data_IF_201138100937
#
_entry.id   IF_201138100937
#
_cell.length_a   1.000
_cell.length_b   1.000
_cell.length_c   1.000
_cell.angle_alpha   90.00
_cell.angle_beta   90.00
_cell.angle_gamma   90.00
#
_symmetry.space_group_name_H-M   'P 1'
#
loop_
_entity.id
_entity.type
_entity.pdbx_description
1 polymer ?
#
# COMPACT_ATOMS: atom_id res chain seq x y z
N UNK A 1 -1.81 -25.30 6.69
CA UNK A 1 -2.41 -23.89 6.36
C UNK A 1 -1.38 -23.01 5.25
N UNK A 2 -0.11 -23.16 5.91
CA UNK A 2 0.80 -23.12 4.89
C UNK A 2 0.99 -23.66 3.03
N UNK A 3 1.03 -24.69 3.40
CA UNK A 3 0.79 -25.06 1.80
C UNK A 3 -0.32 -24.83 1.04
N UNK A 4 -1.39 -24.47 1.95
CA UNK A 4 -3.00 -24.21 1.33
C UNK A 4 -2.55 -22.87 0.80
N UNK A 5 -1.98 -21.91 1.19
CA UNK A 5 -0.96 -20.73 1.03
C UNK A 5 -0.44 -20.77 -0.20
N UNK A 6 0.69 -21.10 -0.19
CA UNK A 6 1.73 -21.04 -1.20
C UNK A 6 0.80 -21.69 -2.18
N UNK A 7 0.01 -22.80 -2.16
CA UNK A 7 -0.66 -23.42 -3.41
C UNK A 7 -1.50 -21.83 -4.31
N UNK A 8 -2.36 -21.58 -3.58
CA UNK A 8 -3.30 -20.19 -3.90
C UNK A 8 -2.25 -18.78 -4.54
N UNK A 9 -0.97 -18.75 -3.92
CA UNK A 9 0.00 -17.96 -4.35
C UNK A 9 0.91 -18.47 -5.42
N UNK A 10 1.30 -19.45 -5.88
CA UNK A 10 1.70 -19.76 -6.79
C UNK A 10 0.97 -20.01 -8.19
N UNK A 11 -0.71 -20.39 -7.75
CA UNK A 11 -0.98 -20.59 -8.97
C UNK A 11 -1.22 -18.92 -9.53
N UNK A 12 -0.93 -17.65 -8.30
CA UNK A 12 -1.35 -16.43 -8.74
C UNK A 12 0.21 -15.89 -8.96
N UNK A 13 0.61 -15.82 -8.75
CA UNK A 13 2.13 -15.44 -9.31
C UNK A 13 2.58 -16.00 -10.97
N UNK A 14 2.78 -17.11 -10.94
CA UNK A 14 2.77 -17.92 -12.36
C UNK A 14 1.60 -16.91 -13.53
N UNK A 15 0.69 -16.39 -12.69
CA UNK A 15 -0.42 -15.98 -13.49
C UNK A 15 -0.27 -14.41 -13.79
N UNK A 16 1.30 -13.89 -13.50
CA UNK A 16 1.34 -12.38 -12.85
C UNK A 16 2.51 -11.59 -14.53
N UNK A 17 1.73 -10.68 -15.37
CA UNK A 17 2.61 -9.78 -16.07
C UNK A 17 4.60 -10.28 -16.04
N UNK A 18 4.84 -9.68 -15.03
CA UNK A 18 5.99 -9.88 -14.91
C UNK A 18 6.66 -10.98 -14.73
N UNK A 19 5.89 -12.30 -14.70
CA UNK A 19 6.80 -13.54 -14.41
C UNK A 19 6.73 -14.05 -15.75
N UNK A 20 7.90 -13.87 -16.65
CA UNK A 20 8.41 -14.98 -17.93
C UNK A 20 8.60 -15.94 -17.68
N UNK A 21 8.53 -16.72 -19.32
CA UNK A 21 9.39 -18.01 -18.87
C UNK A 21 10.57 -18.31 -18.86
N UNK A 22 11.37 -17.65 -18.41
CA UNK A 22 13.01 -17.51 -17.80
C UNK A 22 12.78 -18.05 -16.57
N UNK A 23 11.49 -17.11 -15.42
CA UNK A 23 11.34 -17.25 -13.81
C UNK A 23 10.53 -18.48 -14.17
N UNK A 24 9.41 -19.03 -14.89
CA UNK A 24 8.90 -20.31 -14.58
C UNK A 24 10.44 -21.51 -14.91
N UNK A 25 11.16 -21.94 -15.89
CA UNK A 25 12.20 -22.23 -15.94
C UNK A 25 13.29 -22.46 -14.88
N UNK A 26 13.19 -21.03 -14.23
CA UNK A 26 14.18 -21.12 -12.67
C UNK A 26 13.22 -21.44 -11.44
N UNK A 27 11.91 -21.07 -11.62
CA UNK A 27 11.04 -22.39 -10.37
C UNK A 27 11.13 -23.85 -10.67
N UNK A 28 11.34 -24.08 -12.14
CA UNK A 28 11.68 -25.57 -12.45
C UNK A 28 12.55 -26.36 -11.72
N UNK A 29 13.39 -25.62 -12.34
CA UNK A 29 15.02 -25.88 -11.62
C UNK A 29 16.07 -26.08 -10.11
N UNK A 30 14.65 -25.64 -9.65
CA UNK A 30 14.53 -25.58 -7.95
C UNK A 30 15.60 -24.37 -7.79
N UNK A 31 15.72 -23.27 -8.93
CA UNK A 31 16.66 -22.13 -8.44
C UNK A 31 16.11 -21.24 -7.27
N UNK A 32 16.91 -21.25 -6.25
CA UNK A 32 16.72 -20.59 -4.90
C UNK A 32 16.21 -19.04 -5.05
N UNK A 33 16.94 -18.40 -5.99
CA UNK A 33 16.79 -16.76 -6.11
C UNK A 33 15.41 -16.81 -6.54
N UNK A 34 14.44 -17.71 -7.31
CA UNK A 34 13.69 -17.95 -7.31
C UNK A 34 12.36 -18.38 -6.37
N UNK A 35 12.74 -18.67 -5.93
CA UNK A 35 12.30 -19.82 -4.42
C UNK A 35 11.69 -18.14 -3.32
N UNK A 36 13.03 -17.46 -3.10
CA UNK A 36 12.95 -16.68 -2.86
C UNK A 36 11.71 -15.80 -2.84
N UNK A 37 12.27 -15.25 -4.79
CA UNK A 37 11.13 -14.15 -5.09
C UNK A 37 10.20 -14.60 -4.95
N UNK A 38 9.53 -15.69 -5.02
CA UNK A 38 8.23 -16.56 -5.39
C UNK A 38 7.53 -15.95 -3.49
N UNK A 39 8.54 -16.57 -2.57
CA UNK A 39 8.05 -16.45 -1.14
C UNK A 39 7.47 -14.87 -0.61
N UNK A 40 8.47 -14.01 -1.12
CA UNK A 40 8.34 -12.54 -0.77
C UNK A 40 7.30 -12.17 -1.32
N UNK A 41 6.57 -12.28 -2.65
CA UNK A 41 5.51 -12.36 -3.49
C UNK A 41 4.14 -12.99 -2.53
N UNK A 42 4.14 -13.87 -2.10
CA UNK A 42 3.13 -14.84 -1.22
C UNK A 42 3.24 -14.40 0.15
N UNK A 43 4.33 -13.29 0.74
CA UNK A 43 4.65 -12.70 2.39
C UNK A 43 3.87 -11.28 1.68
N UNK A 44 3.85 -10.49 0.57
CA UNK A 44 3.20 -9.38 0.21
C UNK A 44 1.50 -9.67 0.04
N UNK A 45 1.07 -10.98 -0.62
CA UNK A 45 0.06 -11.07 -0.64
C UNK A 45 -0.52 -11.73 0.93
N UNK A 46 0.19 -11.82 1.98
CA UNK A 46 -0.58 -11.70 3.36
C UNK A 46 -1.31 -10.30 3.66
N UNK A 47 -0.34 -9.26 3.31
CA UNK A 47 -0.62 -8.02 3.70
C UNK A 47 -1.86 -7.43 2.45
N UNK A 48 -1.95 -7.90 1.23
CA UNK A 48 -2.43 -7.29 0.34
C UNK A 48 -4.10 -8.28 0.29
N UNK A 49 -4.25 -9.77 0.59
CA UNK A 49 -5.45 -10.72 0.22
C UNK A 49 -5.74 -11.04 1.05
N UNK A 50 -4.81 -11.46 2.47
CA UNK A 50 -4.94 -12.62 3.57
C UNK A 50 -5.27 -11.85 5.03
N UNK A 51 -5.30 -10.67 4.96
CA UNK A 51 -5.77 -10.10 6.43
C UNK A 51 -7.23 -10.26 6.97
N UNK A 52 -7.21 -9.61 8.13
CA UNK A 52 -8.82 -10.76 8.54
C UNK A 52 -9.85 -10.06 8.51
N UNK A 53 -11.38 -10.55 8.29
CA UNK A 53 -12.19 -10.07 7.52
C UNK A 53 -12.67 -10.76 5.98
N UNK A 54 -11.61 -11.49 5.27
CA UNK A 54 -11.74 -11.43 4.19
C UNK A 54 -12.45 -13.07 4.03
N UNK A 55 -13.22 -13.70 2.86
CA UNK A 55 -14.06 -14.85 3.34
C UNK A 55 -13.29 -16.07 2.43
N UNK A 56 -11.85 -15.47 2.16
CA UNK A 56 -11.08 -16.66 1.58
C UNK A 56 -9.83 -16.85 2.65
N UNK A 57 -9.53 -16.67 3.53
CA UNK A 57 -8.39 -16.08 3.89
C UNK A 57 -7.36 -17.49 4.72
N UNK A 58 -6.50 -17.50 4.10
CA UNK A 58 -5.69 -18.83 4.59
C UNK A 58 -4.09 -18.23 4.90
N UNK A 59 -4.41 -17.90 6.45
CA UNK A 59 -2.99 -17.84 7.10
C UNK A 59 -2.26 -18.61 7.51
N UNK A 60 -0.66 -18.52 7.42
CA UNK A 60 0.23 -19.85 7.55
C UNK A 60 0.61 -19.56 9.02
N UNK A 61 0.86 -20.89 8.91
CA UNK A 61 1.24 -21.21 10.66
C UNK A 61 2.75 -20.57 10.76
N UNK A 62 3.69 -20.44 9.88
CA UNK A 62 4.78 -19.74 10.18
C UNK A 62 4.62 -18.29 10.30
N UNK A 63 3.92 -17.05 10.46
CA UNK A 63 3.44 -15.91 10.71
C UNK A 63 2.34 -15.80 11.95
N UNK A 64 1.81 -16.72 12.43
CA UNK A 64 0.65 -17.18 13.60
C UNK A 64 1.00 -15.63 14.65
N UNK A 65 2.27 -15.59 15.10
CA UNK A 65 2.97 -14.27 15.63
C UNK A 65 3.20 -13.37 14.85
N UNK A 66 3.10 -13.17 14.17
CA UNK A 66 3.42 -11.56 12.99
C UNK A 66 2.21 -11.29 12.77
N UNK A 67 0.78 -11.39 13.34
CA UNK A 67 -0.26 -10.72 12.60
C UNK A 67 -0.42 -9.37 12.27
N UNK A 68 -0.30 -8.67 13.73
CA UNK A 68 -0.06 -7.59 14.06
C UNK A 68 1.13 -6.89 13.43
N UNK A 69 2.34 -7.69 13.05
CA UNK A 69 2.88 -6.57 12.31
C UNK A 69 3.11 -6.03 10.41
N UNK A 70 2.15 -7.33 10.09
CA UNK A 70 1.86 -7.62 9.14
C UNK A 70 0.36 -6.46 8.73
N UNK A 71 -0.40 -6.66 9.34
CA UNK A 71 -1.74 -5.43 9.76
C UNK A 71 -1.21 -4.43 9.83
N UNK A 72 -0.30 -3.99 10.49
CA UNK A 72 0.84 -2.83 10.62
C UNK A 72 1.31 -2.28 8.95
N UNK A 73 1.47 -3.10 8.12
CA UNK A 73 1.93 -2.71 7.48
C UNK A 73 1.02 -2.66 6.24
N UNK A 74 -0.28 -3.29 6.36
CA UNK A 74 -1.18 -3.32 5.68
C UNK A 74 -1.98 -1.31 5.99
N UNK A 75 -1.93 -1.19 7.46
CA UNK A 75 -2.31 -0.14 7.68
C UNK A 75 -1.82 1.30 7.42
N UNK A 76 -1.02 1.05 7.31
CA UNK A 76 0.56 1.90 6.36
C UNK A 76 0.07 2.38 5.23
N UNK A 77 -0.19 0.98 4.41
CA UNK A 77 -0.69 1.28 3.01
C UNK A 77 -1.61 1.66 2.71
N UNK A 78 -2.93 1.52 3.57
CA UNK A 78 -4.08 2.24 3.53
C UNK A 78 -3.67 3.79 3.77
N UNK A 79 -3.44 3.41 4.54
CA UNK A 79 -3.36 5.21 5.60
C UNK A 79 -2.71 6.20 4.37
N UNK A 80 -1.99 5.34 3.52
CA UNK A 80 -0.53 6.87 2.56
C UNK A 80 -1.85 6.51 1.56
N UNK A 81 -2.56 5.67 0.98
CA UNK A 81 -3.61 5.61 0.03
C UNK A 81 -4.07 6.79 -0.14
N UNK A 82 -4.99 6.74 1.38
CA UNK A 82 -6.10 7.64 2.00
C UNK A 82 -5.73 9.08 1.66
N UNK A 83 -4.80 9.06 2.45
CA UNK A 83 -3.86 10.21 2.87
C UNK A 83 -3.62 11.15 1.24
N UNK A 84 -2.96 10.13 -0.08
CA UNK A 84 -2.72 10.74 -0.65
C UNK A 84 -3.46 11.17 -1.75
N UNK A 85 -4.77 10.58 -1.77
CA UNK A 85 -5.93 10.81 -2.31
C UNK A 85 -6.42 12.47 -2.06
N UNK A 86 -6.36 12.52 -0.27
CA UNK A 86 -7.30 13.62 0.01
C UNK A 86 -6.15 14.87 -0.68
N UNK A 87 -5.29 14.73 -0.49
CA UNK A 87 -4.05 15.61 -0.85
C UNK A 87 -4.06 16.12 -2.44
N UNK A 88 -4.51 15.20 -2.95
CA UNK A 88 -4.40 15.47 -4.65
C UNK A 88 -5.86 16.07 -4.90
N UNK A 89 -6.71 16.00 -4.03
CA UNK A 89 -8.16 16.70 -4.01
C UNK A 89 -8.21 18.03 -4.15
N UNK A 90 -7.11 18.69 -2.31
CA UNK A 90 -6.72 19.58 -2.07
C UNK A 90 -5.76 20.11 -2.67
N UNK A 91 -5.02 19.42 -3.66
CA UNK A 91 -4.17 20.19 -4.90
C UNK A 91 -4.86 20.67 -6.08
N UNK A 92 -5.76 20.05 -6.75
CA UNK A 92 -6.58 20.31 -7.26
C UNK A 92 -7.20 21.35 -7.32
N UNK A 93 -7.87 21.56 -6.09
CA UNK A 93 -8.80 22.94 -5.61
C UNK A 93 -7.62 23.86 -5.76
N UNK A 94 -6.78 24.14 -4.77
CA UNK A 94 -5.55 25.03 -4.99
C UNK A 94 -5.35 25.50 -6.04
N UNK A 95 -5.04 24.62 -7.03
CA UNK A 95 -4.85 24.87 -8.46
C UNK A 95 -6.09 25.68 -9.49
N UNK A 96 -7.07 25.17 -9.52
CA UNK A 96 -8.32 25.76 -9.92
C UNK A 96 -8.60 26.97 -9.93
N UNK A 97 -8.44 27.35 -8.07
CA UNK A 97 -8.19 28.51 -7.79
C UNK A 97 -7.84 29.66 -8.25
N UNK A 98 -6.00 29.09 -8.06
CA UNK A 98 -5.01 29.94 -8.52
C UNK A 98 -4.54 30.10 -6.67
N UNK A 99 -4.47 29.59 -6.05
CA UNK A 99 -4.27 30.29 -4.86
C UNK A 99 -2.65 29.94 -4.46
N UNK A 100 -2.64 31.53 -3.81
CA UNK A 100 -1.26 31.28 -3.32
C UNK A 100 -0.82 30.63 -2.39
N UNK A 101 -0.21 29.57 -2.33
CA UNK A 101 0.26 28.49 -1.20
C UNK A 101 1.46 28.58 -0.43
N UNK A 102 1.45 28.79 0.94
CA UNK A 102 3.08 28.83 1.21
C UNK A 102 4.02 27.57 1.06
N UNK A 103 5.25 27.71 1.02
CA UNK A 103 6.25 26.96 0.48
C UNK A 103 5.92 25.46 1.63
N UNK A 104 5.68 24.88 1.14
CA UNK A 104 5.04 22.84 1.81
C UNK A 104 4.20 22.86 2.45
N UNK A 105 2.60 23.67 1.86
CA UNK A 105 1.79 23.41 2.47
C UNK A 105 1.07 22.21 2.53
N UNK A 106 0.97 21.91 1.04
CA UNK A 106 0.87 20.42 0.45
C UNK A 106 0.99 19.66 1.63
N UNK A 107 2.72 19.62 1.84
CA UNK A 107 3.15 18.69 2.42
C UNK A 107 2.78 18.85 4.22
N UNK A 108 2.15 20.16 4.94
CA UNK A 108 1.45 19.99 5.85
C UNK A 108 0.30 19.52 6.34
N UNK A 109 -0.29 20.13 5.05
CA UNK A 109 -1.95 19.28 5.05
C UNK A 109 -1.74 17.89 5.00
N UNK A 110 -1.02 16.85 4.43
CA UNK A 110 -0.65 15.83 3.91
C UNK A 110 0.06 15.47 5.42
N UNK A 111 0.76 15.68 6.42
CA UNK A 111 1.06 15.17 7.81
C UNK A 111 -0.22 15.52 8.62
N UNK A 112 -0.56 16.63 8.44
CA UNK A 112 -1.46 16.73 9.57
C UNK A 112 -3.06 15.51 9.32
N UNK A 113 -3.62 15.30 7.99
CA UNK A 113 -4.03 14.53 7.76
C UNK A 113 -3.71 12.75 8.31
N UNK A 114 -2.44 12.86 8.13
CA UNK A 114 -1.74 11.37 8.42
C UNK A 114 -1.99 11.28 9.80
N UNK A 115 -1.23 12.31 10.52
CA UNK A 115 -1.66 12.46 12.36
C UNK A 115 -3.27 12.06 12.98
N UNK A 116 -3.70 12.52 12.22
CA UNK A 116 -5.30 12.56 12.60
C UNK A 116 -6.16 11.20 12.08
N UNK A 117 -5.63 10.86 10.92
CA UNK A 117 -6.19 9.39 11.10
C UNK A 117 -5.10 7.89 12.10
N UNK A 118 -4.41 8.66 12.34
CA UNK A 118 -3.75 7.87 13.43
C UNK A 118 -3.72 7.95 15.12
N UNK A 119 -5.26 9.44 14.99
CA UNK A 119 -5.74 9.68 16.51
C UNK A 119 -7.00 8.49 16.82
N UNK A 120 -7.37 7.97 17.67
CA UNK A 120 -8.67 6.85 17.87
C UNK A 120 -10.09 7.42 17.57
N UNK A 121 -10.58 7.27 16.96
CA UNK A 121 -11.74 7.89 16.74
C UNK A 121 -12.34 8.40 15.65
N UNK A 122 -11.34 9.13 15.00
CA UNK A 122 -11.36 9.85 13.94
C UNK A 122 -12.14 9.43 12.57
N UNK A 123 -13.06 9.89 12.24
CA UNK A 123 -13.82 9.72 11.10
C UNK A 123 -13.39 10.13 9.80
N UNK A 124 -13.96 9.79 8.57
CA UNK A 124 -13.61 10.02 7.36
C UNK A 124 -14.03 11.60 7.04
N UNK A 125 -14.91 12.13 7.73
CA UNK A 125 -15.98 12.74 7.80
C UNK A 125 -14.72 14.09 8.64
N UNK A 126 -14.26 13.71 9.54
CA UNK A 126 -13.28 14.84 10.44
C UNK A 126 -12.12 15.33 9.17
N UNK A 127 -11.76 13.78 8.48
CA UNK A 127 -10.38 14.23 7.64
C UNK A 127 -10.59 15.34 6.76
N UNK A 128 -11.92 15.47 6.07
CA UNK A 128 -12.58 16.16 5.08
C UNK A 128 -12.50 17.48 5.51
N UNK A 129 -13.48 17.48 6.60
CA UNK A 129 -13.48 18.95 7.43
C UNK A 129 -12.34 19.60 7.27
N UNK A 130 -11.13 19.03 7.88
CA UNK A 130 -9.54 19.48 8.37
C UNK A 130 -8.76 19.89 7.19
N UNK A 131 -9.31 19.23 6.14
CA UNK A 131 -8.59 19.28 5.13
C UNK A 131 -9.17 20.85 4.19
N UNK A 132 -10.77 20.94 4.19
CA UNK A 132 -11.09 21.98 3.83
C UNK A 132 -11.08 23.25 4.37
N UNK A 133 -10.71 22.81 6.01
CA UNK A 133 -10.45 24.13 6.96
C UNK A 133 -9.02 24.93 6.36
N UNK A 134 -8.54 23.90 5.92
CA UNK A 134 -6.53 23.95 6.02
C UNK A 134 -6.59 24.95 3.97
N UNK A 135 -7.51 24.53 3.45
CA UNK A 135 -7.23 25.14 1.80
C UNK A 135 -8.13 26.41 2.49
N UNK A 136 -9.32 26.44 2.94
CA UNK A 136 -9.73 27.74 3.59
C UNK A 136 -9.28 29.03 3.99
N UNK A 137 -7.67 28.31 4.63
CA UNK A 137 -7.13 29.79 5.16
C UNK A 137 -6.12 30.27 4.49
N UNK A 138 -6.52 29.95 2.89
CA UNK A 138 -5.59 30.21 1.65
C UNK A 138 -6.97 31.69 1.07
N UNK A 139 -7.79 31.07 1.37
CA UNK A 139 -8.78 32.32 0.63
C UNK A 139 -8.88 33.89 1.21
N UNK A 140 -8.48 34.53 0.74
CA UNK A 140 -8.85 36.06 0.96
C UNK A 140 -9.90 36.46 1.43
N UNK A 141 -10.63 35.96 0.86
CA UNK A 141 -12.22 36.53 0.76
C UNK A 141 -13.20 35.15 0.96
N UNK A 142 -14.66 35.89 2.08
CA UNK A 142 -15.96 35.03 2.18
C UNK A 142 -16.95 35.49 1.42
N UNK A 143 -16.28 35.29 -0.09
CA UNK A 143 -17.75 35.35 -0.70
C UNK A 143 -18.43 34.14 -0.99
N UNK A 144 -19.88 34.14 -1.51
CA UNK A 144 -20.44 32.95 -1.57
C UNK A 144 -20.15 31.78 -2.35
N UNK A 145 -18.99 32.22 -3.83
CA UNK A 145 -18.70 31.40 -4.56
C UNK A 145 -18.05 30.45 -3.74
N UNK A 146 -16.92 31.13 -2.87
CA UNK A 146 -16.07 30.35 -1.87
C UNK A 146 -16.60 29.81 -1.47
N UNK A 147 -17.46 29.79 -0.65
CA UNK A 147 -18.12 29.11 0.34
C UNK A 147 -19.38 27.90 -0.64
N UNK A 148 -19.53 28.24 -1.57
CA UNK A 148 -19.53 26.82 -2.45
C UNK A 148 -18.64 25.54 -2.56
N UNK A 149 -18.15 26.32 -3.26
CA UNK A 149 -16.76 25.47 -4.05
C UNK A 149 -16.31 24.83 -2.58
N UNK A 150 -15.83 25.39 -1.44
CA UNK A 150 -15.69 24.82 -0.48
C UNK A 150 -16.33 23.29 0.32
N UNK A 151 -17.31 23.19 0.05
CA UNK A 151 -18.42 22.34 0.04
C UNK A 151 -18.59 21.37 -0.94
N UNK A 152 -18.10 21.52 -1.97
CA UNK A 152 -18.50 21.25 -3.51
C UNK A 152 -16.91 20.21 -2.95
N UNK A 153 -15.90 21.01 -2.33
CA UNK A 153 -14.65 20.49 -2.41
C UNK A 153 -14.80 19.05 -1.16
N UNK A 154 -15.79 20.13 0.06
CA UNK A 154 -15.61 18.80 1.24
C UNK A 154 -16.51 17.56 0.58
N UNK A 155 -17.33 18.15 -0.37
CA UNK A 155 -18.43 16.84 -0.44
C UNK A 155 -17.84 15.41 -1.56
N UNK A 156 -16.52 15.80 -2.37
CA UNK A 156 -15.57 14.90 -2.85
C UNK A 156 -14.74 14.57 -1.95
N UNK A 157 -14.30 15.16 -1.15
CA UNK A 157 -13.12 14.70 0.04
C UNK A 157 -13.97 13.79 0.85
N UNK A 158 -15.30 13.46 1.15
CA UNK A 158 -15.87 12.21 1.68
C UNK A 158 -16.32 11.28 0.83
N UNK A 159 -16.34 11.64 -0.43
CA UNK A 159 -16.24 11.13 -1.66
C UNK A 159 -15.29 10.25 -1.52
N UNK A 160 -14.36 10.56 -1.61
CA UNK A 160 -12.94 9.67 -1.62
C UNK A 160 -12.73 8.78 -0.94
N UNK A 161 -13.63 8.50 0.17
CA UNK A 161 -13.84 7.41 0.99
C UNK A 161 -14.57 6.23 0.72
N UNK A 162 -15.30 6.16 -0.55
CA UNK A 162 -15.78 5.23 -1.33
C UNK A 162 -14.93 4.29 -2.01
N UNK A 163 -15.34 3.19 -1.56
CA UNK A 163 -14.66 2.00 -2.04
C UNK A 163 -14.78 1.51 -3.10
N UNK A 164 -15.70 1.99 -4.04
CA UNK A 164 -15.09 2.29 -5.78
C UNK A 164 -14.62 3.49 -6.18
N UNK A 165 -13.95 4.55 -5.80
CA UNK A 165 -13.51 5.84 -6.12
C UNK A 165 -12.26 5.16 -6.34
N UNK A 166 -12.08 6.34 -7.90
CA UNK A 166 -10.56 5.50 -8.40
C UNK A 166 -9.64 6.10 -8.46
N UNK A 167 -9.57 7.43 -7.70
CA UNK A 167 -8.27 8.23 -7.06
C UNK A 167 -8.05 7.50 -5.77
N UNK A 168 -8.70 6.78 -5.17
CA UNK A 168 -8.15 5.96 -4.20
C UNK A 168 -7.57 4.89 -4.71
N UNK A 169 -8.27 3.97 -5.66
CA UNK A 169 -7.43 2.85 -6.84
C UNK A 169 -6.04 3.16 -6.72
N UNK A 170 -6.28 4.50 -7.20
CA UNK A 170 -4.97 4.75 -8.16
C UNK A 170 -3.73 4.86 -7.09
N UNK A 171 -4.32 5.49 -6.15
CA UNK A 171 -3.37 5.89 -4.94
C UNK A 171 -2.39 4.32 -4.06
N UNK A 172 -3.55 3.59 -3.51
CA UNK A 172 -3.73 2.27 -3.40
C UNK A 172 -2.56 1.44 -4.46
N UNK A 173 -3.13 1.22 -5.35
CA UNK A 173 -2.26 1.02 -5.94
C UNK A 173 -0.50 0.91 -6.80
N UNK A 174 -0.73 2.28 -6.72
CA UNK A 174 0.86 2.97 -6.58
C UNK A 174 1.88 2.31 -5.43
N UNK A 175 0.75 3.15 -4.17
CA UNK A 175 1.66 2.31 -2.99
C UNK A 175 2.03 1.05 -2.71
N UNK A 176 1.17 0.51 -3.07
CA UNK A 176 1.20 -1.12 -3.04
C UNK A 176 2.02 -1.60 -3.67
N UNK A 177 2.40 -1.06 -5.16
CA UNK A 177 3.39 -1.70 -5.97
C UNK A 177 4.37 -1.14 -5.58
N UNK A 178 5.20 0.26 -4.78
CA UNK A 178 6.18 0.75 -4.58
C UNK A 178 6.41 0.03 -3.26
N UNK A 179 5.51 -0.77 -2.11
CA UNK A 179 5.88 -1.87 -0.92
C UNK A 179 6.37 -2.74 -1.63
N UNK A 180 5.92 -3.15 -2.55
CA UNK A 180 5.83 -4.92 -3.03
C UNK A 180 7.76 -4.94 -3.94
N UNK A 181 7.85 -3.63 -4.23
CA UNK A 181 9.20 -3.77 -5.22
C UNK A 181 10.19 -3.09 -3.80
N UNK A 182 9.80 -2.08 -2.67
CA UNK A 182 10.79 -2.52 -1.97
C UNK A 182 11.26 -4.12 -1.29
N UNK A 183 9.91 -4.99 -1.12
CA UNK A 183 10.21 -5.80 -0.45
C UNK A 183 10.92 -6.78 -1.02
N UNK A 184 11.02 -6.77 -2.98
CA UNK A 184 11.12 -8.07 -3.81
C UNK A 184 12.95 -7.34 -3.68
N UNK A 185 13.63 -6.18 -4.31
CA UNK A 185 15.06 -5.64 -4.25
C UNK A 185 15.19 -5.13 -3.54
N UNK A 186 15.27 -4.57 -2.22
CA UNK A 186 15.57 -3.74 -1.61
C UNK A 186 15.53 -2.40 -1.21
N UNK A 187 15.78 -1.50 -0.63
CA UNK A 187 15.89 -0.19 -0.64
C UNK A 187 15.46 0.48 -2.07
N UNK A 188 14.59 0.59 -2.75
CA UNK A 188 13.93 0.42 -4.20
C UNK A 188 13.54 2.01 -4.35
N UNK A 189 13.86 3.39 -3.40
CA UNK A 189 13.33 4.32 -3.30
C UNK A 189 13.48 5.22 -4.69
N UNK A 190 14.61 4.74 -5.34
CA UNK A 190 14.95 5.28 -6.65
C UNK A 190 13.93 5.63 -7.81
N UNK A 191 13.00 4.61 -7.32
CA UNK A 191 11.72 4.55 -8.47
C UNK A 191 10.53 4.95 -7.66
N UNK A 192 10.23 5.57 -6.72
CA UNK A 192 9.11 5.80 -6.11
C UNK A 192 8.67 7.28 -7.10
N UNK A 193 7.03 6.70 -7.10
CA UNK A 193 6.64 7.65 -7.99
C UNK A 193 6.29 9.55 -7.31
N UNK A 194 6.56 10.90 -7.88
CA UNK A 194 6.35 11.61 -6.82
C UNK A 194 5.38 11.95 -6.14
N UNK A 195 4.13 11.49 -6.42
CA UNK A 195 2.90 11.62 -5.63
C UNK A 195 2.98 10.87 -3.99
N UNK A 196 4.37 9.63 -4.02
CA UNK A 196 4.47 9.45 -2.91
C UNK A 196 5.54 9.74 -2.11
N UNK A 197 6.04 11.08 -2.72
CA UNK A 197 7.53 11.08 -2.41
C UNK A 197 7.14 11.96 -0.75
N UNK A 198 6.57 12.64 -0.18
CA UNK A 198 5.90 12.84 1.18
C UNK A 198 6.20 11.13 2.18
N UNK A 199 6.23 10.34 1.62
CA UNK A 199 6.05 8.72 2.26
C UNK A 199 7.09 8.00 1.99
N UNK A 200 7.88 8.57 1.69
CA UNK A 200 8.98 7.50 1.05
C UNK A 200 10.07 7.45 2.64
N UNK A 201 10.24 8.11 3.49
CA UNK A 201 10.76 7.10 5.05
C UNK A 201 9.97 6.39 5.62
N UNK A 202 8.81 6.72 5.22
CA UNK A 202 7.73 5.73 5.90
C UNK A 202 7.24 4.37 5.34
N UNK A 203 7.37 4.24 3.89
CA UNK A 203 7.15 2.98 2.79
C UNK A 203 8.75 2.26 3.38
N UNK A 204 9.77 3.34 3.45
CA UNK A 204 10.89 2.39 3.42
C UNK A 204 11.33 1.54 5.20
N UNK A 205 10.89 2.43 5.99
CA UNK A 205 10.57 1.56 7.36
C UNK A 205 9.73 0.67 7.76
N UNK A 206 8.36 0.78 7.52
CA UNK A 206 7.52 -0.31 7.35
C UNK A 206 7.78 -1.51 6.59
N UNK A 207 8.63 -1.43 4.76
CA UNK A 207 9.12 -2.31 4.07
C UNK A 207 10.21 -3.16 4.51
N UNK A 208 10.81 -2.39 5.68
CA UNK A 208 11.87 -3.17 6.25
C UNK A 208 11.60 -3.77 7.31
N UNK A 209 11.01 -3.46 8.07
CA UNK A 209 9.88 -4.54 8.92
C UNK A 209 9.22 -5.44 8.57
N UNK A 210 8.93 -5.93 7.47
CA UNK A 210 8.24 -7.08 6.44
C UNK A 210 9.40 -7.72 5.61
N UNK A 211 10.22 -6.73 5.66
CA UNK A 211 11.76 -7.67 4.91
C UNK A 211 12.40 -8.30 6.11
N UNK A 212 12.23 -7.73 6.88
CA UNK A 212 12.92 -8.73 8.84
C UNK A 212 12.13 -9.92 8.40
N UNK A 213 10.82 -9.96 8.52
CA UNK A 213 10.16 -11.03 8.66
C UNK A 213 10.26 -11.86 7.52
N UNK A 214 10.25 -11.67 6.10
CA UNK A 214 10.75 -12.47 4.93
C UNK A 214 11.35 -13.34 5.13
N UNK A 215 12.55 -11.90 5.20
CA UNK A 215 14.54 -12.99 5.76
C UNK A 215 14.36 -14.30 6.46
N UNK A 216 13.84 -13.86 7.82
CA UNK A 216 13.54 -14.86 8.97
C UNK A 216 12.51 -15.89 8.65
N UNK A 217 12.05 -15.77 7.84
CA UNK A 217 10.79 -17.39 7.01
C UNK A 217 12.36 -17.78 6.37
N UNK A 218 12.35 -16.78 5.44
CA UNK A 218 13.51 -17.75 4.48
C UNK A 218 14.29 -18.02 4.76
N UNK A 219 15.16 -17.80 6.27
CA UNK A 219 16.05 -18.55 6.37
C UNK A 219 15.88 -19.64 7.75
N UNK A 220 14.83 -19.22 8.52
CA UNK A 220 14.29 -20.75 9.82
C UNK A 220 13.58 -21.86 8.83
N UNK A 221 12.69 -21.54 7.82
CA UNK A 221 11.86 -22.07 7.44
C UNK A 221 12.42 -22.72 5.78
N UNK A 222 13.49 -22.56 5.64
CA UNK A 222 13.93 -22.95 4.35
C UNK A 222 13.65 -24.20 3.69
N UNK A 223 13.84 -24.83 4.90
CA UNK A 223 13.26 -26.18 4.57
C UNK A 223 12.25 -27.16 4.11
N UNK A 224 11.17 -26.28 4.82
CA UNK A 224 9.86 -26.48 4.77
C UNK A 224 9.42 -26.17 3.56
N UNK A 225 9.67 -24.91 3.32
CA UNK A 225 9.19 -24.02 2.00
C UNK A 225 9.83 -24.68 0.58
N UNK A 226 11.22 -24.95 0.78
CA UNK A 226 11.17 -25.30 -0.50
C UNK A 226 10.91 -26.74 -0.97
N UNK A 227 10.57 -27.88 0.31
CA UNK A 227 9.55 -29.10 0.31
C UNK A 227 8.40 -28.85 -0.38
N UNK A 228 7.87 -27.52 0.12
CA UNK A 228 6.44 -27.84 -0.47
C UNK A 228 6.22 -26.97 -1.83
N UNK A 229 7.12 -25.54 -2.11
CA UNK A 229 7.57 -25.18 -3.41
C UNK A 229 7.84 -26.49 -4.81
N UNK A 230 8.82 -26.96 -4.59
CA UNK A 230 9.36 -28.04 -5.14
C UNK A 230 7.97 -29.25 -5.78
N UNK A 231 7.11 -29.23 -4.75
CA UNK A 231 5.78 -30.03 -5.39
C UNK A 231 4.56 -28.62 -5.85
N UNK A 232 4.49 -27.88 -5.75
CA UNK A 232 3.68 -26.60 -6.19
C UNK A 232 4.15 -26.05 -7.81
N UNK A 233 5.50 -26.25 -8.10
CA UNK A 233 6.24 -25.98 -9.51
C UNK A 233 5.52 -26.62 -10.71
N UNK A 234 4.76 -26.69 -11.48
CA UNK A 234 4.73 -27.44 -12.81
C UNK A 234 5.74 -27.88 -13.28
N UNK A 235 5.61 -29.10 -14.09
CA UNK A 235 7.12 -29.69 -14.41
C UNK A 235 7.01 -28.55 -16.01
N UNK A 236 8.08 -28.93 -16.35
CA UNK A 236 8.91 -27.89 -18.11
C UNK A 236 7.37 -29.00 -18.83
N UNK A 237 7.17 -28.48 -19.46
CA UNK A 237 6.27 -29.12 -20.72
C UNK A 237 7.41 -28.70 -21.93
#
# INVERSE_FOLDING_TARGET
MTQKWLGLEMEAYLARPDVDESEHARLARHDGGAFKRFLRASVWALVVKHIDGTPFRVWPETFELDVERIRACRDALDRIAVVSSLVVLVQDYVARRNLVTPAGFINTVGHKLSALLLSPGVSGAQLATQASQDVRQLESFCDEEVQQELQALEKRLLGSFAADNPVFKLFFSRASRAFEVSLQQGNAMDDLHPSLAPFATEISETTSVLRRLAQHNENVYASLYNNIIKRLVPPLM
#
